data_IF_819412367571
#
_entry.id   IF_819412367571
#
_cell.length_a   1.000
_cell.length_b   1.000
_cell.length_c   1.000
_cell.angle_alpha   90.00
_cell.angle_beta   90.00
_cell.angle_gamma   90.00
#
_symmetry.space_group_name_H-M   'P 1'
#
loop_
_entity.id
_entity.type
_entity.pdbx_description
1 polymer ?
#
# COMPACT_ATOMS: atom_id res chain seq x y z
N UNK A 1 -14.89 -3.41 3.45
CA UNK A 1 -13.53 -3.47 2.82
C UNK A 1 -13.01 -1.84 3.41
N UNK A 2 -12.17 -1.24 3.72
CA UNK A 2 -11.78 0.42 3.80
C UNK A 2 -10.67 0.31 2.64
N UNK A 3 -10.80 1.69 2.15
CA UNK A 3 -9.73 1.89 1.29
C UNK A 3 -9.75 3.37 1.49
N UNK A 4 -7.80 3.85 1.40
CA UNK A 4 -7.13 4.67 1.80
C UNK A 4 -7.05 5.49 0.02
N UNK A 5 -7.45 6.44 0.03
CA UNK A 5 -6.99 7.37 -1.56
C UNK A 5 -6.14 8.27 -1.14
N UNK A 6 -5.12 8.59 -2.19
CA UNK A 6 -4.81 10.38 -1.94
C UNK A 6 -4.21 10.70 -3.46
N UNK A 7 -4.98 11.44 -3.64
CA UNK A 7 -4.85 12.52 -4.59
C UNK A 7 -3.24 13.42 -4.52
N UNK A 8 -2.87 13.32 -6.25
CA UNK A 8 -1.48 14.30 -6.23
C UNK A 8 -1.80 14.62 -7.60
N UNK A 9 -1.39 15.58 -8.06
CA UNK A 9 -1.20 15.62 -9.83
C UNK A 9 -2.29 15.45 -10.73
N UNK A 10 -3.73 16.09 -9.97
CA UNK A 10 -4.80 15.18 -10.66
C UNK A 10 -5.08 13.49 -10.79
N UNK A 11 -4.74 13.20 -10.15
CA UNK A 11 -4.58 11.61 -9.96
C UNK A 11 -5.11 11.53 -9.13
N UNK A 12 -5.72 9.84 -8.83
CA UNK A 12 -6.20 9.46 -7.47
C UNK A 12 -5.31 7.57 -7.70
N UNK A 13 -4.43 7.84 -6.35
CA UNK A 13 -4.17 6.56 -5.93
C UNK A 13 -4.80 6.01 -4.93
N UNK A 14 -4.89 4.61 -5.13
CA UNK A 14 -5.66 3.67 -4.06
C UNK A 14 -3.95 3.50 -3.28
N UNK A 15 -3.62 3.72 -1.75
CA UNK A 15 -2.66 3.78 -1.58
C UNK A 15 -2.97 2.25 -0.46
N UNK A 16 -3.88 2.13 -0.36
CA UNK A 16 -3.87 1.22 1.09
C UNK A 16 -5.38 0.69 0.94
N UNK A 17 -5.87 -1.20 1.52
CA UNK A 17 -6.96 -1.40 1.77
C UNK A 17 -6.73 -2.41 2.71
N UNK A 18 -7.75 -2.03 3.97
CA UNK A 18 -8.26 -3.05 4.74
C UNK A 18 -9.63 -3.92 4.49
N UNK A 19 -9.03 -5.29 4.45
CA UNK A 19 -9.96 -6.26 4.01
C UNK A 19 -10.68 -6.49 5.97
N UNK A 20 -12.30 -6.96 6.02
CA UNK A 20 -12.49 -7.17 7.33
C UNK A 20 -14.10 -8.17 6.92
N UNK A 21 -13.68 -8.92 7.65
CA UNK A 21 -15.00 -10.32 7.39
C UNK A 21 -16.31 -9.60 8.21
N UNK A 22 -15.83 -8.16 8.92
CA UNK A 22 -17.20 -8.26 9.82
C UNK A 22 -17.85 -6.88 9.01
N UNK A 23 -18.85 -6.19 9.29
CA UNK A 23 -19.65 -5.48 9.54
C UNK A 23 -18.77 -4.11 9.66
N UNK A 24 -18.63 -3.27 9.17
CA UNK A 24 -18.37 -1.75 9.72
C UNK A 24 -19.52 -1.19 10.33
N UNK A 25 -19.46 -0.50 11.03
CA UNK A 25 -20.37 0.51 12.04
C UNK A 25 -19.79 1.65 11.63
N UNK A 26 -18.81 1.91 11.74
CA UNK A 26 -18.01 3.65 11.70
C UNK A 26 -16.65 3.21 12.00
N UNK A 27 -16.26 4.13 10.74
CA UNK A 27 -14.94 5.05 10.39
C UNK A 27 -14.66 5.81 10.58
N UNK A 28 -13.75 6.52 11.71
CA UNK A 28 -13.18 8.19 11.80
C UNK A 28 -11.66 7.86 12.07
N UNK A 29 -11.25 9.50 11.03
CA UNK A 29 -9.65 9.62 11.81
C UNK A 29 -10.34 10.40 13.29
N UNK A 30 -8.95 10.50 13.61
CA UNK A 30 -8.80 10.60 14.99
C UNK A 30 -8.48 11.83 15.17
N UNK A 31 -9.22 13.11 16.25
CA UNK A 31 -9.70 14.50 16.07
C UNK A 31 -7.64 14.96 16.58
N UNK A 32 -7.12 14.60 17.42
CA UNK A 32 -5.97 14.86 17.89
C UNK A 32 -4.95 14.47 17.27
N UNK A 33 -5.21 13.12 16.65
CA UNK A 33 -3.88 12.70 15.91
C UNK A 33 -4.13 11.89 14.25
N UNK A 34 -4.03 12.79 13.61
CA UNK A 34 -4.63 13.10 12.00
C UNK A 34 -4.32 11.96 11.36
N UNK A 35 -2.99 11.23 11.25
CA UNK A 35 -2.91 9.58 10.78
C UNK A 35 -3.62 8.65 11.76
N UNK A 36 -4.50 8.95 12.81
CA UNK A 36 -4.79 7.29 13.34
C UNK A 36 -6.26 7.25 12.50
N UNK A 37 -6.47 6.36 12.18
CA UNK A 37 -7.96 5.41 11.75
C UNK A 37 -8.30 4.72 12.97
N UNK A 38 -9.70 4.88 13.39
CA UNK A 38 -10.41 4.19 14.50
C UNK A 38 -11.53 3.18 13.39
N UNK A 39 -11.53 2.58 13.28
CA UNK A 39 -12.72 1.42 12.87
C UNK A 39 -13.61 0.29 13.51
N UNK A 40 -15.04 0.97 14.01
CA UNK A 40 -15.74 0.43 14.79
C UNK A 40 -16.66 -0.90 14.21
N UNK A 41 -16.29 -1.82 14.46
CA UNK A 41 -16.96 -3.12 13.53
C UNK A 41 -17.50 -3.62 14.83
N UNK A 42 -18.87 -4.87 14.34
CA UNK A 42 -19.65 -5.98 14.48
C UNK A 42 -19.53 -7.21 14.17
N UNK A 43 -18.57 -7.93 14.46
CA UNK A 43 -18.86 -9.24 14.37
C UNK A 43 -20.06 -10.11 13.92
N UNK A 44 -20.27 -10.92 13.40
CA UNK A 44 -21.09 -11.69 12.76
C UNK A 44 -22.07 -13.00 14.08
N UNK A 45 -20.60 -13.47 14.46
CA UNK A 45 -20.75 -14.07 15.85
C UNK A 45 -21.70 -13.83 17.23
N UNK A 46 -20.66 -12.27 17.38
CA UNK A 46 -20.70 -11.80 18.62
C UNK A 46 -21.14 -10.54 18.43
N UNK A 47 -22.51 -9.91 18.57
CA UNK A 47 -23.43 -8.61 18.37
C UNK A 47 -22.35 -7.48 19.22
N UNK A 48 -21.64 -7.52 20.14
CA UNK A 48 -20.57 -7.09 20.71
C UNK A 48 -19.95 -6.14 20.07
N UNK A 49 -19.99 -4.81 19.70
CA UNK A 49 -18.84 -3.92 19.15
C UNK A 49 -17.45 -3.88 19.73
N UNK A 50 -16.89 -4.12 18.55
CA UNK A 50 -15.27 -4.36 18.63
C UNK A 50 -14.85 -2.68 18.05
N UNK A 51 -13.31 -2.45 18.75
CA UNK A 51 -12.86 -1.47 18.10
C UNK A 51 -11.60 -1.62 17.55
N UNK A 52 -11.08 -0.88 16.63
CA UNK A 52 -9.41 -0.96 16.63
C UNK A 52 -8.93 0.67 15.69
N UNK A 53 -7.56 0.46 15.98
CA UNK A 53 -6.77 1.65 15.47
C UNK A 53 -5.73 1.48 14.42
N UNK A 54 -5.67 1.77 13.77
CA UNK A 54 -4.47 2.19 12.87
C UNK A 54 -3.86 3.57 12.65
N UNK A 55 -2.63 3.35 12.61
CA UNK A 55 -1.59 4.39 12.71
C UNK A 55 -1.17 4.24 11.10
N UNK A 56 -0.79 5.22 10.37
CA UNK A 56 -0.42 5.61 9.07
C UNK A 56 1.16 6.37 8.98
N UNK A 57 1.55 6.04 8.65
CA UNK A 57 3.04 6.75 7.62
C UNK A 57 2.96 6.67 6.44
N UNK A 58 3.84 7.85 5.78
CA UNK A 58 4.30 7.65 4.84
C UNK A 58 5.78 7.48 4.81
N UNK A 59 5.80 6.33 3.59
CA UNK A 59 7.18 5.52 3.25
C UNK A 59 7.37 5.83 2.02
N UNK A 60 8.61 6.31 1.81
CA UNK A 60 9.14 6.44 0.34
C UNK A 60 10.17 5.31 0.04
N UNK A 61 9.37 4.40 -0.72
CA UNK A 61 10.27 3.09 -1.31
C UNK A 61 11.07 3.51 -2.72
N UNK A 62 12.17 3.28 -2.18
CA UNK A 62 13.13 3.70 -3.31
C UNK A 62 14.10 2.56 -3.21
N UNK A 63 14.67 1.63 -4.20
CA UNK A 63 15.81 0.40 -4.22
C UNK A 63 17.29 1.32 -3.85
N UNK A 64 17.66 0.50 -2.83
CA UNK A 64 19.02 0.71 -3.16
C UNK A 64 20.53 0.21 -4.09
N UNK A 65 19.85 -0.18 -5.77
CA UNK A 65 20.48 -0.54 -6.46
C UNK A 65 21.27 1.16 -7.63
N UNK A 66 22.01 0.44 -8.09
CA UNK A 66 21.93 1.49 -9.09
C UNK A 66 21.03 2.21 -9.57
N UNK A 67 19.86 1.35 -10.35
CA UNK A 67 18.99 2.39 -10.60
C UNK A 67 18.65 3.22 -10.08
N UNK A 68 18.32 3.27 -8.61
CA UNK A 68 17.24 4.07 -7.61
C UNK A 68 16.08 4.30 -7.74
N UNK A 69 15.14 2.62 -8.28
CA UNK A 69 13.90 2.72 -8.51
C UNK A 69 12.88 3.13 -7.51
N UNK A 70 12.11 4.21 -7.65
CA UNK A 70 11.10 4.49 -6.84
C UNK A 70 10.24 3.54 -7.64
N UNK A 71 9.29 3.13 -6.31
CA UNK A 71 8.17 1.83 -6.52
C UNK A 71 6.75 3.28 -5.54
N UNK A 72 6.01 3.38 -6.48
CA UNK A 72 4.89 3.74 -6.57
C UNK A 72 3.50 2.67 -6.36
N UNK A 73 2.57 2.62 -5.12
CA UNK A 73 1.28 1.69 -4.67
C UNK A 73 0.70 2.62 -5.47
N UNK A 74 -0.25 1.83 -6.77
CA UNK A 74 -1.66 2.61 -7.24
C UNK A 74 -2.56 1.37 -7.29
N UNK A 75 -2.84 0.69 -6.13
CA UNK A 75 -4.41 -0.42 -5.54
C UNK A 75 -3.69 -1.38 -6.44
N UNK A 76 -4.28 -2.07 -7.42
CA UNK A 76 -3.64 -3.33 -8.11
C UNK A 76 -2.35 -3.20 -9.04
N UNK A 77 -2.26 -1.91 -8.98
CA UNK A 77 -1.10 -1.56 -9.75
C UNK A 77 0.30 -1.40 -8.13
N UNK A 78 1.59 -1.48 -8.93
CA UNK A 78 2.54 -1.53 -8.76
C UNK A 78 3.95 -0.56 -9.76
N UNK A 79 3.36 0.93 -9.90
CA UNK A 79 4.31 1.93 -10.52
C UNK A 79 6.01 1.61 -10.18
N UNK A 80 7.02 1.86 -11.17
CA UNK A 80 8.30 1.69 -11.37
C UNK A 80 9.09 2.54 -12.18
N UNK A 81 9.61 3.28 -11.16
CA UNK A 81 10.13 4.37 -12.25
C UNK A 81 11.55 4.48 -11.59
N UNK A 82 13.02 3.86 -12.32
CA UNK A 82 14.34 3.70 -12.26
C UNK A 82 15.13 5.19 -12.26
N UNK A 83 15.20 6.09 -11.06
CA UNK A 83 14.95 7.12 -11.37
C UNK A 83 16.70 7.88 -11.85
N UNK A 84 17.52 7.03 -12.09
CA UNK A 84 18.97 6.81 -12.29
C UNK A 84 18.68 7.17 -14.05
N UNK A 85 17.92 5.86 -14.84
CA UNK A 85 17.67 6.38 -16.25
C UNK A 85 16.55 7.62 -16.88
N UNK A 86 15.65 7.43 -15.76
CA UNK A 86 14.34 8.76 -16.33
C UNK A 86 13.83 8.92 -15.04
N UNK A 87 13.46 10.21 -15.04
CA UNK A 87 13.16 11.12 -14.03
C UNK A 87 11.24 11.39 -14.76
N UNK A 88 10.85 10.00 -14.59
CA UNK A 88 9.52 10.07 -15.49
C UNK A 88 8.34 10.71 -14.36
N UNK A 89 7.84 12.29 -14.49
CA UNK A 89 7.32 12.57 -13.44
C UNK A 89 5.84 11.75 -13.06
N UNK A 90 5.32 12.14 -11.86
CA UNK A 90 3.91 11.19 -11.78
C UNK A 90 2.56 12.45 -12.48
N UNK A 91 1.78 11.33 -12.73
CA UNK A 91 0.96 10.21 -12.63
C UNK A 91 2.37 9.31 -13.41
N UNK A 92 2.69 9.78 -14.46
CA UNK A 92 3.59 8.46 -15.48
C UNK A 92 4.38 7.70 -14.36
N UNK A 93 4.67 6.63 -15.26
CA UNK A 93 5.68 5.85 -14.82
C UNK A 93 6.84 4.69 -16.11
N UNK A 94 7.61 4.45 -15.69
CA UNK A 94 8.16 4.00 -16.92
C UNK A 94 7.75 2.65 -17.07
N UNK A 95 7.59 1.61 -15.69
CA UNK A 95 6.82 0.43 -16.14
C UNK A 95 5.52 0.17 -15.01
N UNK A 96 4.92 -0.68 -14.79
CA UNK A 96 4.12 -1.24 -13.86
C UNK A 96 3.67 -2.63 -13.90
N UNK A 97 3.68 -3.12 -12.80
CA UNK A 97 3.44 -4.67 -12.35
C UNK A 97 2.14 -4.58 -11.77
N UNK A 98 1.07 -5.84 -12.35
CA UNK A 98 0.27 -5.79 -12.09
C UNK A 98 -0.30 -7.27 -11.13
N UNK A 99 -1.33 -7.03 -10.10
CA UNK A 99 -1.37 -8.21 -9.13
C UNK A 99 -2.99 -7.99 -9.14
N UNK A 100 -3.73 -9.81 -8.61
CA UNK A 100 -4.70 -10.01 -8.15
C UNK A 100 -5.63 -9.28 -6.79
N UNK A 101 -4.93 -8.41 -6.45
CA UNK A 101 -5.53 -7.71 -5.55
C UNK A 101 -4.65 -6.58 -5.27
N UNK A 102 -4.94 -5.09 -4.22
CA UNK A 102 -4.54 -4.06 -4.24
C UNK A 102 -2.98 -4.48 -3.24
N UNK A 103 -2.37 -4.01 -3.69
CA UNK A 103 -0.69 -3.97 -2.65
C UNK A 103 -0.97 -2.85 -1.87
N UNK A 104 -0.58 -3.34 -0.66
CA UNK A 104 -0.61 -2.52 0.36
C UNK A 104 0.67 -2.27 1.29
N UNK A 105 1.82 -3.30 0.81
CA UNK A 105 2.96 -2.83 0.98
C UNK A 105 4.28 -3.52 0.10
N UNK A 106 5.16 -2.95 -0.12
CA UNK A 106 6.49 -3.39 -1.20
C UNK A 106 7.77 -3.23 -0.79
N UNK A 107 8.87 -4.32 -0.43
CA UNK A 107 10.19 -3.74 -0.10
C UNK A 107 10.85 -4.20 -0.92
N UNK A 108 12.27 -3.48 -1.24
CA UNK A 108 13.58 -4.10 -1.96
C UNK A 108 14.23 -4.96 -1.19
N UNK A 109 14.80 -5.62 -1.65
CA UNK A 109 15.66 -6.72 -1.12
C UNK A 109 17.31 -6.29 -2.02
N UNK A 110 17.84 -5.63 -0.93
CA UNK A 110 18.90 -5.04 -1.20
C UNK A 110 20.63 -6.27 -1.23
N UNK A 111 20.32 -7.54 -2.05
CA UNK A 111 21.34 -8.23 -1.86
C UNK A 111 21.05 -8.99 -3.17
N UNK A 112 22.18 -8.60 -3.80
CA UNK A 112 22.69 -9.09 -4.97
C UNK A 112 22.63 -11.03 -5.32
N UNK A 113 23.40 -11.30 -4.20
CA UNK A 113 22.66 -12.49 -4.28
C UNK A 113 21.55 -13.14 -4.43
N UNK A 114 20.84 -12.42 -3.94
CA UNK A 114 19.39 -12.85 -3.76
C UNK A 114 18.83 -13.21 -5.04
N UNK A 115 17.94 -14.22 -5.59
CA UNK A 115 17.04 -14.15 -6.40
C UNK A 115 16.01 -13.60 -6.51
N UNK A 116 15.43 -12.85 -5.53
CA UNK A 116 14.29 -12.06 -5.22
C UNK A 116 15.19 -10.68 -4.86
N UNK A 117 14.59 -9.73 -5.67
CA UNK A 117 14.96 -8.32 -5.57
C UNK A 117 13.86 -7.28 -4.94
N UNK A 118 12.32 -8.28 -5.10
CA UNK A 118 10.98 -7.34 -4.41
C UNK A 118 10.43 -8.49 -3.89
N UNK A 119 9.59 -7.55 -2.82
CA UNK A 119 8.95 -8.40 -2.05
C UNK A 119 7.52 -7.51 -1.64
N UNK A 120 6.13 -8.05 -2.55
CA UNK A 120 4.98 -7.22 -2.12
C UNK A 120 4.11 -7.99 -1.19
N UNK A 121 3.17 -7.46 -0.47
CA UNK A 121 2.09 -7.51 0.22
C UNK A 121 1.20 -7.39 0.30
N UNK A 122 -0.24 -7.78 -0.58
CA UNK A 122 -1.32 -7.81 -1.16
C UNK A 122 -2.48 -7.72 0.02
N UNK A 123 -3.37 -6.99 0.25
CA UNK A 123 -4.78 -6.81 0.51
C UNK A 123 -5.28 -8.02 1.00
N UNK A 124 -5.43 -9.07 0.07
CA UNK A 124 -5.80 -10.32 0.39
C UNK A 124 -5.16 -11.32 1.45
N UNK A 125 -3.93 -10.78 1.92
CA UNK A 125 -3.33 -11.73 2.31
C UNK A 125 -1.69 -11.99 1.39
N UNK A 126 -1.65 -12.73 0.71
CA UNK A 126 -0.76 -12.99 0.16
C UNK A 126 0.19 -12.05 -0.15
N UNK A 127 1.44 -12.88 -0.21
CA UNK A 127 3.20 -12.18 0.69
C UNK A 127 3.80 -13.05 -1.16
N UNK A 128 4.24 -12.09 -1.97
CA UNK A 128 4.58 -12.39 -3.36
C UNK A 128 6.32 -12.13 -3.40
N UNK A 129 7.13 -13.26 -3.91
CA UNK A 129 8.42 -12.60 -3.86
C UNK A 129 8.64 -12.56 -5.72
N UNK A 130 9.35 -11.67 -6.11
CA UNK A 130 10.16 -11.30 -7.30
C UNK A 130 11.05 -11.42 -7.40
N UNK A 131 11.55 -12.12 -8.50
CA UNK A 131 12.94 -11.77 -9.03
C UNK A 131 13.27 -11.31 -10.37
#
# INVERSE_FOLDING_TARGET
RVQLWHRDNYHWYLKYELRFPCQIVKIDFDIEKPYELVIVKRPKQDMALSWSSYEFCWDDNISCDELATATVIDGELLNLSPLALAVVPPPMCASSLQFDAPVIHVTHINDSSSPVSLVVYLSNGDLLFLG
#
